data_IF_191396297202
#
_entry.id   IF_191396297202
#
_cell.length_a   1.000
_cell.length_b   1.000
_cell.length_c   1.000
_cell.angle_alpha   90.00
_cell.angle_beta   90.00
_cell.angle_gamma   90.00
#
_symmetry.space_group_name_H-M   'P 1'
#
loop_
_entity.id
_entity.type
_entity.pdbx_description
1 polymer ?
#
# COMPACT_ATOMS: atom_id res chain seq x y z
N UNK A 1 3.35 -14.06 13.98
CA UNK A 1 1.93 -13.84 12.97
C UNK A 1 1.93 -12.81 11.92
N UNK A 2 2.10 -13.29 10.61
CA UNK A 2 2.09 -12.59 9.71
C UNK A 2 1.25 -11.44 9.77
N UNK A 3 0.64 -10.50 9.76
CA UNK A 3 -0.83 -9.51 9.17
C UNK A 3 -0.66 -9.30 7.92
N UNK A 4 -1.27 -9.72 7.09
CA UNK A 4 -1.32 -9.57 5.51
C UNK A 4 -3.02 -8.24 5.85
N UNK A 5 -1.57 -7.16 5.24
CA UNK A 5 -2.79 -6.04 5.18
C UNK A 5 -2.63 -5.34 4.08
N UNK A 6 -4.33 -5.01 3.78
CA UNK A 6 -4.67 -4.29 3.08
C UNK A 6 -4.86 -3.36 2.93
N UNK A 7 -4.57 -2.15 1.31
CA UNK A 7 -5.23 -0.98 1.57
C UNK A 7 -5.89 -0.66 -0.04
N UNK A 8 -6.88 0.25 0.22
CA UNK A 8 -7.38 0.80 -1.28
C UNK A 8 -6.94 2.48 -1.87
N UNK A 9 -5.89 2.19 -2.74
CA UNK A 9 -5.18 3.49 -3.04
C UNK A 9 -5.36 3.66 -4.44
N UNK A 10 -4.83 4.32 -4.77
CA UNK A 10 -5.07 5.41 -6.10
C UNK A 10 -3.64 4.97 -6.75
N UNK A 11 -3.39 4.42 -7.95
CA UNK A 11 -2.19 3.95 -8.39
C UNK A 11 -2.13 5.53 -9.39
N UNK A 12 -0.54 6.29 -8.91
CA UNK A 12 -0.39 7.21 -9.38
C UNK A 12 0.49 7.61 -10.43
N UNK A 13 1.82 6.52 -10.53
CA UNK A 13 3.08 6.42 -11.08
C UNK A 13 2.75 4.41 -11.11
N UNK A 14 2.95 4.26 -12.35
CA UNK A 14 3.30 2.36 -12.73
C UNK A 14 4.35 2.67 -13.31
N UNK A 15 5.52 2.06 -13.03
CA UNK A 15 6.86 1.54 -13.77
C UNK A 15 6.90 -0.11 -14.18
N UNK A 16 7.07 -0.62 -15.21
CA UNK A 16 7.28 -2.23 -15.47
C UNK A 16 8.75 -2.41 -15.55
N UNK A 17 9.46 -3.61 -14.95
CA UNK A 17 10.74 -3.90 -15.66
C UNK A 17 10.40 -5.67 -15.79
N UNK A 18 11.30 -6.41 -16.50
CA UNK A 18 11.43 -7.68 -16.98
C UNK A 18 10.75 -8.53 -15.56
N UNK A 19 10.59 -8.21 -14.47
CA UNK A 19 9.90 -9.30 -13.28
C UNK A 19 9.20 -8.32 -12.59
N UNK A 20 9.15 -7.48 -12.18
CA UNK A 20 8.44 -6.11 -11.30
C UNK A 20 7.87 -5.55 -12.00
N UNK A 21 6.67 -5.07 -11.88
CA UNK A 21 6.33 -3.88 -11.48
C UNK A 21 5.85 -2.93 -10.26
N UNK A 22 6.39 -1.93 -10.36
CA UNK A 22 6.44 -0.90 -9.44
C UNK A 22 5.96 0.70 -9.65
N UNK A 23 6.17 1.57 -8.14
CA UNK A 23 5.65 2.99 -8.62
C UNK A 23 5.51 3.20 -7.44
N UNK A 24 4.55 4.56 -7.23
CA UNK A 24 3.70 5.02 -5.76
C UNK A 24 2.37 4.87 -6.26
N UNK A 25 1.71 4.95 -4.68
CA UNK A 25 -0.29 5.22 -4.56
C UNK A 25 -0.16 6.37 -3.76
N UNK A 26 -1.21 6.45 -3.26
CA UNK A 26 -2.03 7.31 -2.53
C UNK A 26 -3.04 6.34 -1.86
N UNK A 27 -3.04 6.69 -0.52
CA UNK A 27 -4.52 6.22 0.09
C UNK A 27 -4.75 7.43 0.85
N UNK A 28 -6.62 7.39 1.50
CA UNK A 28 -7.17 8.48 2.14
C UNK A 28 -6.61 8.13 3.54
N UNK A 29 -6.09 8.41 4.80
CA UNK A 29 -6.05 8.29 5.60
C UNK A 29 -7.19 8.54 6.62
N UNK A 30 -7.73 7.76 7.29
CA UNK A 30 -9.13 8.02 8.21
C UNK A 30 -8.94 8.95 9.32
N UNK A 31 -7.74 8.83 10.05
CA UNK A 31 -7.64 9.62 11.35
C UNK A 31 -7.12 11.50 11.00
N UNK A 32 -6.36 11.34 9.95
CA UNK A 32 -5.55 12.69 9.46
C UNK A 32 -6.37 13.12 8.36
N UNK A 33 -6.95 12.41 7.68
CA UNK A 33 -7.67 12.87 6.30
C UNK A 33 -6.61 12.98 5.30
N UNK A 34 -5.46 13.06 5.81
CA UNK A 34 -4.19 13.47 4.67
C UNK A 34 -4.45 12.35 3.07
N UNK A 35 -3.67 12.31 2.72
CA UNK A 35 -3.67 11.92 1.40
C UNK A 35 -2.11 11.04 1.15
N UNK A 36 -1.33 10.17 2.18
CA UNK A 36 0.03 9.99 2.21
C UNK A 36 0.50 9.40 0.71
N UNK A 37 1.12 9.26 0.32
CA UNK A 37 2.29 8.79 -1.05
C UNK A 37 2.92 7.28 -0.17
N UNK A 38 2.52 6.33 -0.75
CA UNK A 38 3.29 4.97 -0.80
C UNK A 38 4.64 4.45 -1.77
N UNK A 39 5.21 3.54 -1.94
CA UNK A 39 5.67 2.86 -2.80
C UNK A 39 4.90 1.83 -2.87
N UNK A 40 5.09 1.15 -3.95
CA UNK A 40 4.55 -0.43 -4.01
C UNK A 40 5.87 -1.34 -4.96
N UNK A 41 5.48 -2.47 -4.71
CA UNK A 41 6.62 -3.34 -5.68
C UNK A 41 5.82 -4.94 -6.01
N UNK A 42 5.07 -4.86 -6.91
CA UNK A 42 4.92 -6.36 -7.59
C UNK A 42 5.78 -7.62 -8.12
N UNK A 43 6.11 -8.26 -7.80
CA UNK A 43 7.30 -9.49 -8.04
C UNK A 43 6.74 -10.19 -9.14
N UNK A 44 6.59 -10.49 -10.26
CA UNK A 44 5.91 -11.29 -11.53
C UNK A 44 6.03 -13.08 -10.61
N UNK A 45 6.92 -13.15 -10.19
CA UNK A 45 7.26 -14.43 -9.58
C UNK A 45 5.60 -14.95 -8.18
N UNK A 46 5.27 -13.63 -7.58
CA UNK A 46 4.47 -13.76 -6.89
C UNK A 46 3.47 -13.64 -7.08
N UNK A 47 2.91 -13.24 -8.73
CA UNK A 47 1.88 -13.32 -8.92
C UNK A 47 0.71 -14.33 -9.42
N UNK A 48 -0.19 -14.51 -8.70
CA UNK A 48 -1.45 -15.50 -8.70
C UNK A 48 -2.57 -14.73 -9.98
N UNK A 49 -3.63 -16.10 -10.25
CA UNK A 49 -4.67 -16.13 -11.16
C UNK A 49 -5.36 -14.50 -10.34
N UNK A 50 -5.47 -14.53 -9.19
CA UNK A 50 -6.55 -13.60 -8.84
C UNK A 50 -5.87 -12.21 -8.79
N UNK A 51 -4.45 -11.94 -8.89
CA UNK A 51 -4.15 -10.30 -9.51
C UNK A 51 -4.57 -9.65 -10.93
N UNK A 52 -5.65 -8.68 -11.03
CA UNK A 52 -5.65 -7.63 -11.76
C UNK A 52 -5.19 -7.06 -12.12
N UNK A 53 -4.58 -6.91 -13.38
CA UNK A 53 -3.40 -5.76 -14.39
C UNK A 53 -4.39 -4.50 -13.64
N UNK A 54 -3.59 -3.35 -13.36
CA UNK A 54 -3.91 -2.42 -13.10
C UNK A 54 -3.02 -1.63 -13.86
N UNK A 55 -3.28 -0.26 -13.92
CA UNK A 55 -2.52 0.96 -14.60
C UNK A 55 -2.75 2.13 -13.77
N UNK A 56 -1.42 3.49 -14.12
CA UNK A 56 -1.88 4.52 -13.83
C UNK A 56 -3.42 5.26 -13.46
N UNK A 57 -3.72 5.51 -12.63
CA UNK A 57 -5.15 6.27 -12.16
C UNK A 57 -6.18 5.36 -12.02
N UNK A 58 -6.09 3.93 -12.18
CA UNK A 58 -6.79 2.80 -11.37
C UNK A 58 -6.91 3.00 -10.00
N UNK A 59 -8.00 2.77 -8.94
CA UNK A 59 -7.93 2.75 -7.90
C UNK A 59 -8.14 0.87 -7.62
N UNK A 60 -7.05 0.62 -6.67
CA UNK A 60 -6.93 -0.43 -6.13
C UNK A 60 -6.57 -1.05 -5.28
N UNK A 61 -7.56 -2.18 -4.46
CA UNK A 61 -7.53 -2.74 -2.99
C UNK A 61 -6.53 -3.61 -3.54
N UNK A 62 -5.07 -3.42 -2.60
CA UNK A 62 -4.15 -3.64 -2.73
C UNK A 62 -4.05 -4.88 -1.33
N UNK A 63 -3.39 -5.98 -1.21
CA UNK A 63 -2.98 -6.92 -0.31
C UNK A 63 -1.95 -7.20 -0.32
N UNK A 64 -0.68 -7.33 0.75
CA UNK A 64 0.67 -7.92 1.13
C UNK A 64 1.35 -6.88 2.00
N UNK A 65 2.29 -7.31 2.16
CA UNK A 65 3.22 -6.87 3.52
C UNK A 65 4.08 -5.36 2.64
N UNK A 66 3.59 -4.70 3.93
CA UNK A 66 4.16 -3.25 4.39
C UNK A 66 5.83 -3.06 4.89
N UNK A 67 6.52 -2.83 4.39
CA UNK A 67 7.76 -2.17 4.83
C UNK A 67 8.38 -1.11 5.00
N UNK A 68 8.94 -0.72 5.90
CA UNK A 68 10.13 0.65 5.45
C UNK A 68 11.73 0.29 4.76
N UNK A 69 11.41 0.94 3.44
CA UNK A 69 12.47 0.98 2.68
C UNK A 69 13.35 2.63 2.34
N UNK A 70 14.07 2.82 2.81
CA UNK A 70 14.53 4.31 2.81
C UNK A 70 14.40 5.80 3.08
N UNK A 71 13.08 5.32 4.61
CA UNK A 71 12.85 6.03 5.61
C UNK A 71 11.30 6.28 5.05
N UNK A 72 10.91 5.40 3.75
CA UNK A 72 9.68 5.43 3.33
C UNK A 72 8.88 4.48 3.30
N UNK A 73 7.60 4.33 2.94
CA UNK A 73 6.39 3.01 3.24
C UNK A 73 6.76 2.48 2.39
N UNK A 74 6.97 1.16 2.27
CA UNK A 74 6.71 0.62 0.63
C UNK A 74 5.98 -0.68 1.04
N UNK A 75 4.66 -1.09 0.10
CA UNK A 75 3.96 -2.46 -0.46
C UNK A 75 4.43 -3.46 -1.07
N UNK A 76 5.37 -4.38 -0.52
CA UNK A 76 5.39 -5.54 -1.40
C UNK A 76 3.51 -6.23 -1.24
N UNK A 77 3.51 -5.85 -3.27
CA UNK A 77 1.60 -6.55 -3.10
C UNK A 77 2.00 -8.04 -3.39
N UNK A 78 1.12 -8.75 -2.70
CA UNK A 78 0.95 -10.42 -2.94
C UNK A 78 -0.52 -10.34 -3.46
N UNK A 79 -1.17 -9.34 -3.52
CA UNK A 79 -2.88 -9.41 -4.20
C UNK A 79 -3.30 -8.39 -4.67
N UNK A 80 -3.97 -8.44 -5.85
CA UNK A 80 -4.28 -6.54 -6.71
C UNK A 80 -5.84 -6.80 -7.26
N UNK A 81 -6.86 -6.04 -6.85
CA UNK A 81 -8.17 -6.21 -7.31
C UNK A 81 -8.38 -4.54 -7.68
N UNK A 82 -8.67 -4.18 -9.11
CA UNK A 82 -9.05 -3.11 -9.30
C UNK A 82 -10.56 -2.98 -9.66
N UNK A 83 -10.88 -1.70 -8.55
CA UNK A 83 -12.44 -1.22 -8.32
C UNK A 83 -12.81 -0.70 -9.33
N UNK A 84 -14.02 -1.04 -9.59
CA UNK A 84 -14.78 -0.42 -10.36
C UNK A 84 -14.55 1.05 -10.68
N UNK A 85 -14.50 1.63 -12.05
CA UNK A 85 -13.54 3.13 -12.71
C UNK A 85 -15.45 3.92 -11.70
N UNK A 86 -15.19 5.06 -11.40
CA UNK A 86 -16.12 6.17 -11.25
C UNK A 86 -16.76 6.65 -13.08
N UNK A 87 -17.88 6.54 -13.37
CA UNK A 87 -18.66 6.23 -14.74
C UNK A 87 -19.21 7.73 -14.24
N UNK A 88 -18.82 8.61 -15.09
CA UNK A 88 -19.82 9.92 -15.69
C UNK A 88 -21.72 9.65 -16.23
N UNK A 89 -22.35 10.78 -16.50
CA UNK A 89 -23.50 10.49 -17.10
C UNK A 89 -23.35 10.18 -18.53
N UNK A 90 -22.21 9.99 -19.10
CA UNK A 90 -22.18 9.19 -20.42
C UNK A 90 -21.33 8.02 -20.29
N UNK A 91 -21.25 7.38 -19.41
CA UNK A 91 -20.68 6.27 -19.43
C UNK A 91 -19.05 6.68 -19.57
N UNK A 92 -18.54 7.66 -19.54
CA UNK A 92 -17.36 8.23 -19.97
C UNK A 92 -16.61 7.83 -17.99
N UNK A 93 -15.16 7.60 -18.17
CA UNK A 93 -14.48 7.06 -16.78
C UNK A 93 -14.02 8.52 -16.58
N UNK A 94 -14.54 8.76 -15.21
CA UNK A 94 -13.78 9.63 -14.86
C UNK A 94 -12.53 9.42 -13.73
N UNK A 95 -11.92 10.48 -13.63
CA UNK A 95 -10.46 10.47 -12.93
C UNK A 95 -10.96 10.43 -11.24
N UNK A 96 -10.38 9.48 -10.70
CA UNK A 96 -10.40 9.84 -9.03
C UNK A 96 -9.85 10.94 -8.82
N UNK A 97 -10.36 11.81 -7.95
CA UNK A 97 -10.22 12.79 -6.88
C UNK A 97 -9.36 12.23 -5.89
N UNK A 98 -8.27 12.26 -4.86
CA UNK A 98 -7.84 11.66 -4.16
C UNK A 98 -8.46 12.05 -2.71
N UNK A 99 -9.58 12.70 -2.86
CA UNK A 99 -10.39 13.14 -1.53
C UNK A 99 -11.73 12.57 -1.39
N UNK A 100 -11.91 11.52 -2.81
CA UNK A 100 -13.03 10.83 -3.05
C UNK A 100 -12.75 9.22 -2.80
N UNK A 101 -11.29 8.84 -2.62
CA UNK A 101 -10.72 8.02 -2.37
C UNK A 101 -11.33 7.08 -0.57
N UNK A 102 -11.85 6.15 -0.63
CA UNK A 102 -13.02 5.56 0.53
C UNK A 102 -11.86 5.35 1.51
N UNK A 103 -11.74 6.12 3.09
CA UNK A 103 -10.85 6.14 3.84
C UNK A 103 -10.50 4.51 4.57
N UNK A 104 -9.26 4.71 4.65
CA UNK A 104 -8.70 3.41 4.80
C UNK A 104 -8.41 3.76 6.29
N UNK A 105 -8.92 2.63 7.55
CA UNK A 105 -8.29 2.96 8.94
C UNK A 105 -6.68 2.89 8.56
N UNK A 106 -6.01 3.62 9.39
CA UNK A 106 -4.96 4.45 9.79
C UNK A 106 -4.19 2.84 9.27
N UNK A 107 -3.33 2.35 8.46
CA UNK A 107 -1.79 1.58 9.22
C UNK A 107 -1.16 2.38 10.36
N UNK A 108 -1.55 1.51 11.16
CA UNK A 108 -1.06 1.92 12.78
C UNK A 108 0.51 2.11 12.41
N UNK A 109 1.18 3.84 12.61
CA UNK A 109 2.31 3.93 12.66
C UNK A 109 3.12 2.75 13.18
N UNK A 110 3.84 2.20 11.68
CA UNK A 110 4.69 1.23 12.25
C UNK A 110 5.81 2.08 12.48
N UNK A 111 6.13 2.65 13.74
CA UNK A 111 6.88 3.21 14.04
C UNK A 111 8.29 2.32 14.57
N UNK A 112 9.00 1.39 13.72
CA UNK A 112 9.74 1.21 14.68
C UNK A 112 10.97 2.31 15.42
N UNK A 113 10.31 2.30 16.22
CA UNK A 113 11.53 3.28 17.26
C UNK A 113 12.64 2.38 17.08
N UNK A 114 13.73 2.47 17.35
CA UNK A 114 14.55 1.56 16.81
C UNK A 114 14.41 1.17 18.69
N UNK A 115 14.41 0.06 18.81
CA UNK A 115 14.72 -0.44 20.47
C UNK A 115 16.25 0.16 21.02
N UNK A 116 16.12 1.12 21.62
CA UNK A 116 17.37 1.22 22.23
C UNK A 116 17.98 -0.39 22.67
N UNK A 117 19.82 -0.32 22.31
CA UNK A 117 19.85 -1.72 22.51
C UNK A 117 19.67 -2.14 24.00
N UNK A 118 18.95 -3.68 24.00
CA UNK A 118 18.29 -3.72 25.58
C UNK A 118 19.88 -3.70 26.59
N UNK A 119 19.63 -2.72 27.83
CA UNK A 119 20.69 -2.62 28.25
C UNK A 119 21.00 -3.59 29.30
N UNK A 120 22.12 -4.21 29.10
CA UNK A 120 22.38 -5.35 30.03
C UNK A 120 22.29 -5.18 31.75
N UNK A 121 20.93 -4.89 31.78
CA UNK A 121 21.07 -4.67 33.30
C UNK A 121 19.67 -5.15 33.94
N UNK A 122 19.36 -6.33 34.43
CA UNK A 122 19.55 -6.48 36.01
C UNK A 122 19.13 -7.94 36.32
N UNK A 123 20.44 -8.46 37.40
CA UNK A 123 21.02 -9.75 37.76
C UNK A 123 19.44 -9.94 38.16
N UNK A 124 18.52 -11.15 38.04
CA UNK A 124 17.67 -11.85 38.33
C UNK A 124 18.36 -12.83 38.67
N UNK A 125 18.69 -13.92 40.42
CA UNK A 125 19.08 -14.69 40.88
C UNK A 125 17.79 -15.39 40.88
N UNK A 126 18.37 -16.68 40.38
CA UNK A 126 17.93 -17.85 40.52
C UNK A 126 18.19 -18.90 41.45
#
# INVERSE_FOLDING_TARGET
MTATLSVIALVVRLRESSHTAFGDAIYREKVSNENPVFGFKQFSNALHDYNEAFKEGDLVHFGGKFTIDDNKLMLLVEAACVLEPQLGRNGERLKWEPEKIPSTKPFVHITTSACEPLSTSNNMNF
#
